data_IF_002716119973
#
_entry.id   IF_002716119973
#
_cell.length_a   1.000
_cell.length_b   1.000
_cell.length_c   1.000
_cell.angle_alpha   90.00
_cell.angle_beta   90.00
_cell.angle_gamma   90.00
#
_symmetry.space_group_name_H-M   'P 1'
#
loop_
_entity.id
_entity.type
_entity.pdbx_description
1 polymer ?
#
# COMPACT_ATOMS: atom_id res chain seq x y z
N UNK A 1 -9.41 11.30 -0.75
CA UNK A 1 -9.76 10.73 -2.03
C UNK A 1 -9.16 10.05 -2.78
N UNK A 2 -10.03 8.58 -3.34
CA UNK A 2 -8.83 8.26 -4.10
C UNK A 2 -9.40 7.95 -5.78
N UNK A 3 -10.38 8.91 -6.17
CA UNK A 3 -11.03 9.16 -7.19
C UNK A 3 -10.58 10.08 -7.92
N UNK A 4 -10.42 10.62 -9.67
CA UNK A 4 -10.17 11.39 -10.19
C UNK A 4 -10.83 12.78 -9.69
N UNK A 5 -9.78 13.58 -8.37
CA UNK A 5 -9.95 14.48 -7.79
C UNK A 5 -10.27 15.84 -8.81
N UNK A 6 -9.70 16.01 -10.05
CA UNK A 6 -9.86 17.24 -10.52
C UNK A 6 -8.73 18.54 -10.03
N UNK A 7 -9.67 19.56 -9.33
CA UNK A 7 -9.58 20.45 -8.44
C UNK A 7 -9.67 20.09 -7.01
N UNK A 8 -10.30 18.83 -6.73
CA UNK A 8 -10.11 18.56 -4.97
C UNK A 8 -9.79 18.29 -4.10
N UNK A 9 -9.10 19.33 -3.06
CA UNK A 9 -8.06 18.81 -2.33
C UNK A 9 -8.51 17.58 -1.91
N UNK A 10 -7.49 16.39 -1.39
CA UNK A 10 -7.05 15.61 -0.90
C UNK A 10 -6.88 15.94 0.65
N UNK A 11 -7.60 15.08 1.66
CA UNK A 11 -7.73 15.42 3.06
C UNK A 11 -5.42 15.23 3.26
N UNK A 12 -4.94 15.64 4.02
CA UNK A 12 -3.86 16.02 4.04
C UNK A 12 -3.53 14.80 5.45
N UNK A 13 -2.58 13.86 4.72
CA UNK A 13 -2.12 12.80 5.26
C UNK A 13 -1.23 13.03 6.88
N UNK A 14 -0.99 14.18 6.85
CA UNK A 14 0.36 14.25 8.26
C UNK A 14 -0.96 15.27 9.15
N UNK A 15 -1.56 16.34 8.95
CA UNK A 15 -2.41 16.73 9.89
C UNK A 15 -3.50 15.54 10.35
N UNK A 16 -4.05 15.09 9.92
CA UNK A 16 -4.85 13.36 10.18
C UNK A 16 -3.88 12.37 11.21
N UNK A 17 -2.93 12.42 10.76
CA UNK A 17 -2.33 11.40 11.66
C UNK A 17 -1.63 12.08 12.95
N UNK A 18 -1.04 13.56 12.69
CA UNK A 18 -1.09 14.18 14.23
C UNK A 18 -2.51 14.72 14.75
N UNK A 19 -3.79 14.39 14.48
CA UNK A 19 -4.54 14.48 14.90
C UNK A 19 -5.16 13.24 15.47
N UNK A 20 -4.20 12.23 15.72
CA UNK A 20 -4.52 10.31 16.04
C UNK A 20 -5.35 9.89 14.98
N UNK A 21 -6.00 10.56 13.75
CA UNK A 21 -6.88 10.12 12.78
C UNK A 21 -6.54 8.75 12.45
N UNK A 22 -7.43 7.20 12.40
CA UNK A 22 -6.78 6.38 11.58
C UNK A 22 -6.97 6.56 9.66
N UNK A 23 -5.94 6.26 9.22
CA UNK A 23 -5.87 5.83 7.63
C UNK A 23 -5.78 4.45 7.30
N UNK A 24 -6.56 4.59 6.20
CA UNK A 24 -6.33 3.67 5.30
C UNK A 24 -6.63 4.37 3.93
N UNK A 25 -6.49 2.61 3.04
CA UNK A 25 -5.82 3.27 1.40
C UNK A 25 -6.69 2.19 0.39
N UNK A 26 -7.38 2.51 -0.24
CA UNK A 26 -8.02 2.20 -1.27
C UNK A 26 -7.90 2.25 -2.97
N UNK A 27 -8.48 1.37 -3.82
CA UNK A 27 -7.66 1.33 -5.00
C UNK A 27 -9.30 2.32 -5.25
N UNK A 28 -10.36 2.16 -4.80
CA UNK A 28 -11.52 2.38 -5.43
C UNK A 28 -11.81 1.58 -6.69
N UNK A 29 -12.11 2.06 -7.72
CA UNK A 29 -12.62 1.10 -9.44
C UNK A 29 -11.60 0.87 -9.80
N UNK A 30 -11.00 0.01 -10.59
CA UNK A 30 -9.66 -0.75 -11.13
C UNK A 30 -10.49 -0.67 -13.06
N UNK A 31 -10.22 -0.04 -13.85
CA UNK A 31 -10.10 -0.55 -14.94
C UNK A 31 -11.58 -0.61 -15.43
N UNK A 32 -12.95 0.17 -14.77
CA UNK A 32 -14.00 0.34 -14.79
C UNK A 32 -14.41 1.71 -15.57
N UNK A 33 -16.09 1.08 -15.50
CA UNK A 33 -16.78 2.50 -16.18
C UNK A 33 -16.50 3.84 -15.64
N UNK A 34 -15.76 3.62 -14.06
CA UNK A 34 -15.37 5.05 -13.47
C UNK A 34 -13.79 5.80 -13.13
N UNK A 35 -13.18 4.93 -13.61
CA UNK A 35 -11.93 4.70 -13.72
C UNK A 35 -10.84 3.76 -14.29
N UNK A 36 -10.54 4.36 -15.47
CA UNK A 36 -9.77 3.39 -16.53
C UNK A 36 -7.94 3.24 -16.11
N UNK A 37 -7.33 4.28 -15.03
CA UNK A 37 -6.26 4.20 -14.80
C UNK A 37 -5.62 3.99 -14.04
N UNK A 38 -6.57 3.11 -12.67
CA UNK A 38 -5.80 2.35 -11.63
C UNK A 38 -5.38 0.43 -11.52
N UNK A 39 -4.35 0.67 -10.90
CA UNK A 39 -4.19 -0.90 -11.33
C UNK A 39 -4.32 -1.59 -9.82
N UNK A 40 -3.90 -2.77 -9.55
CA UNK A 40 -3.88 -3.96 -8.37
C UNK A 40 -2.83 -4.02 -7.88
N UNK A 41 -1.80 -2.22 -7.29
CA UNK A 41 -0.78 -2.93 -7.14
C UNK A 41 -0.89 -1.43 -5.76
N UNK A 42 -0.90 -1.82 -4.61
CA UNK A 42 -0.17 -0.92 -3.76
C UNK A 42 0.88 -0.44 -3.82
N UNK A 43 1.95 -0.81 -4.07
CA UNK A 43 3.26 0.19 -3.92
C UNK A 43 2.72 1.53 -5.10
N UNK A 44 1.90 0.87 -5.79
CA UNK A 44 1.81 1.89 -7.05
C UNK A 44 0.65 3.00 -5.96
N UNK A 45 -0.33 2.47 -5.02
CA UNK A 45 -1.30 3.17 -4.27
C UNK A 45 -0.64 4.36 -3.19
N UNK A 46 0.24 3.66 -2.95
CA UNK A 46 1.61 4.36 -1.83
C UNK A 46 2.02 5.42 -2.45
N UNK A 47 3.08 5.49 -3.54
CA UNK A 47 3.65 6.40 -4.28
C UNK A 47 2.26 7.37 -4.80
N UNK A 48 1.27 6.86 -5.18
CA UNK A 48 -0.10 8.07 -5.50
C UNK A 48 -0.08 8.98 -4.18
N UNK A 49 -0.29 8.34 -3.42
CA UNK A 49 -0.73 9.08 -1.92
C UNK A 49 0.57 10.23 -1.44
N UNK A 50 1.47 9.96 -1.38
CA UNK A 50 3.16 10.47 -0.88
C UNK A 50 3.17 11.23 -2.20
N UNK A 51 2.87 11.05 -3.66
CA UNK A 51 3.03 12.55 -4.43
C UNK A 51 2.02 13.72 -4.21
N UNK A 52 0.39 12.97 -3.91
CA UNK A 52 -0.53 13.83 -4.15
C UNK A 52 -0.40 14.76 -2.66
N UNK A 53 0.19 14.32 -1.34
CA UNK A 53 0.33 14.76 -0.68
C UNK A 53 2.09 15.50 -0.36
N UNK A 54 2.09 15.71 -1.35
CA UNK A 54 3.69 16.31 -1.43
C UNK A 54 4.62 15.93 -0.03
N UNK A 55 4.72 14.38 0.01
CA UNK A 55 5.71 13.68 1.00
C UNK A 55 6.96 13.08 0.27
N UNK A 56 7.77 13.75 0.91
CA UNK A 56 9.24 13.47 0.10
C UNK A 56 10.17 13.23 1.07
N UNK A 57 10.39 13.02 2.62
CA UNK A 57 10.95 12.49 3.73
C UNK A 57 10.93 10.83 3.34
N UNK A 58 11.43 10.15 3.84
CA UNK A 58 11.52 8.36 3.84
C UNK A 58 10.63 8.34 5.22
N UNK A 59 10.57 8.88 5.93
CA UNK A 59 9.48 9.15 7.42
C UNK A 59 8.14 9.46 6.90
N UNK A 60 7.97 10.34 6.24
CA UNK A 60 6.33 10.58 5.60
C UNK A 60 6.25 9.41 4.73
N UNK A 61 7.32 8.59 4.04
CA UNK A 61 7.12 7.38 2.76
C UNK A 61 6.33 6.58 4.15
N UNK A 62 7.43 5.86 5.23
CA UNK A 62 7.12 5.20 5.73
C UNK A 62 5.73 5.19 6.78
N UNK A 63 5.42 6.19 7.01
CA UNK A 63 3.68 6.87 7.34
C UNK A 63 3.14 6.18 6.34
N UNK A 64 3.06 6.50 4.61
CA UNK A 64 2.08 5.95 3.87
C UNK A 64 2.52 4.24 3.76
N UNK A 65 3.62 3.90 3.54
CA UNK A 65 3.71 2.42 3.99
C UNK A 65 2.90 1.52 5.14
N UNK A 66 2.74 2.42 5.81
CA UNK A 66 2.05 1.49 7.19
C UNK A 66 0.34 2.10 6.81
N UNK A 67 0.12 3.27 6.60
CA UNK A 67 -1.60 3.21 5.69
C UNK A 67 -1.96 2.47 4.73
N UNK A 68 -1.00 1.83 4.32
CA UNK A 68 -0.94 0.86 2.80
C UNK A 68 -1.26 -0.92 3.71
N UNK A 69 -0.70 -0.54 4.58
CA UNK A 69 -0.60 -2.09 5.39
C UNK A 69 -1.06 -2.28 6.43
N UNK A 70 -0.12 -2.20 7.85
CA UNK A 70 -1.07 -2.12 9.34
C UNK A 70 -2.19 -1.04 9.32
N UNK A 71 -2.80 -0.42 8.97
CA UNK A 71 -3.52 0.76 8.90
C UNK A 71 -4.65 -0.51 8.09
N UNK A 72 -4.82 -0.91 7.06
CA UNK A 72 -5.72 -1.40 6.37
C UNK A 72 -6.28 -2.98 7.68
N UNK A 73 -5.00 -3.56 7.84
CA UNK A 73 -4.91 -4.31 8.55
C UNK A 73 -6.07 -4.38 9.70
N UNK A 74 -5.43 -2.99 10.49
CA UNK A 74 -6.19 -3.06 11.96
C UNK A 74 -7.77 -2.43 11.50
N UNK A 75 -8.43 -2.08 10.14
CA UNK A 75 -9.19 -1.28 9.76
C UNK A 75 -10.32 -3.05 9.80
N UNK A 76 -9.85 -3.88 9.26
CA UNK A 76 -9.87 -4.93 8.69
C UNK A 76 -10.26 -5.94 9.91
N UNK A 77 -10.25 -5.80 10.79
CA UNK A 77 -9.52 -6.77 12.15
C UNK A 77 -9.01 -8.15 11.91
N UNK A 78 -7.95 -7.73 11.15
CA UNK A 78 -6.57 -8.89 11.05
C UNK A 78 -5.88 -8.83 11.94
N UNK A 79 -5.73 -9.55 13.22
CA UNK A 79 -5.06 -9.66 14.01
C UNK A 79 -4.13 -10.63 14.27
N UNK A 80 -3.54 -11.66 13.13
CA UNK A 80 -3.13 -11.94 12.93
C UNK A 80 -1.88 -11.32 11.85
N UNK A 81 -2.12 -10.09 11.37
CA UNK A 81 -1.09 -9.48 10.33
C UNK A 81 -0.07 -8.67 11.41
N UNK A 82 1.54 -8.75 10.28
CA UNK A 82 2.70 -9.01 10.39
C UNK A 82 3.79 -9.72 10.72
N UNK A 83 4.51 -9.40 10.88
CA UNK A 83 5.91 -10.34 10.91
C UNK A 83 6.63 -10.56 12.30
N UNK A 84 5.62 -11.93 12.92
CA UNK A 84 5.86 -12.20 14.45
C UNK A 84 5.90 -13.21 14.23
N UNK A 85 6.29 -14.05 15.48
CA UNK A 85 6.01 -15.60 15.84
C UNK A 85 4.59 -15.76 16.00
N UNK A 86 3.94 -16.82 15.19
CA UNK A 86 2.80 -17.35 15.59
C UNK A 86 1.84 -16.11 14.88
N UNK A 87 1.94 -15.72 13.82
CA UNK A 87 0.97 -14.24 13.35
C UNK A 87 1.01 -15.31 11.78
N UNK A 88 0.41 -14.76 10.91
CA UNK A 88 0.12 -15.36 9.65
C UNK A 88 1.06 -15.51 8.60
N UNK A 89 1.35 -16.48 7.87
CA UNK A 89 2.37 -16.69 7.18
C UNK A 89 2.03 -15.40 5.54
N UNK A 90 1.98 -14.69 5.66
CA UNK A 90 1.57 -13.57 4.62
C UNK A 90 2.99 -13.28 4.44
N UNK A 91 3.32 -12.80 3.36
CA UNK A 91 4.21 -12.06 2.97
C UNK A 91 4.77 -11.60 1.24
N UNK A 92 5.52 -10.35 1.41
CA UNK A 92 5.36 -10.20 -0.42
C UNK A 92 7.08 -9.50 -0.31
N UNK A 93 8.10 -10.35 -0.95
CA UNK A 93 9.07 -10.04 -1.42
C UNK A 93 9.02 -8.93 -2.41
N UNK A 94 10.37 -8.04 -2.87
CA UNK A 94 10.21 -7.13 -3.28
C UNK A 94 11.87 -6.70 -3.58
N UNK A 95 12.23 -6.60 -4.84
CA UNK A 95 13.47 -6.65 -5.01
C UNK A 95 13.91 -4.76 -4.77
N UNK A 96 14.45 -4.41 -3.68
CA UNK A 96 14.67 -3.18 -3.49
C UNK A 96 15.18 -2.68 -1.69
N UNK A 97 16.45 -2.13 -2.18
CA UNK A 97 16.90 -1.31 -0.72
C UNK A 97 16.26 -1.35 0.34
N UNK A 98 15.35 -0.65 0.30
CA UNK A 98 14.55 0.06 1.41
C UNK A 98 13.34 -0.04 1.26
N UNK A 99 11.92 0.00 2.19
CA UNK A 99 10.67 0.44 1.62
C UNK A 99 10.50 1.23 1.17
N UNK A 100 10.92 2.71 1.11
CA UNK A 100 10.69 3.87 0.32
C UNK A 100 11.50 4.00 -1.14
N UNK A 101 12.42 2.84 -1.19
CA UNK A 101 12.64 2.61 -2.63
C UNK A 101 11.72 1.74 -3.56
N UNK A 102 11.09 0.41 -2.74
CA UNK A 102 9.89 -0.32 -2.85
C UNK A 102 9.02 0.83 -3.51
N UNK A 103 8.74 2.07 -2.89
CA UNK A 103 7.55 2.53 -3.16
C UNK A 103 7.78 3.46 -4.52
N UNK A 104 8.88 3.48 -4.42
CA UNK A 104 9.53 4.64 -5.53
C UNK A 104 10.04 3.78 -6.96
N UNK A 105 10.36 2.83 -7.20
CA UNK A 105 10.45 2.28 -8.54
C UNK A 105 9.47 1.03 -8.52
N UNK A 106 8.62 0.66 -7.21
CA UNK A 106 7.27 -0.25 -7.38
C UNK A 106 7.90 -1.58 -8.57
N UNK A 107 8.90 -2.19 -8.40
CA UNK A 107 9.08 -3.24 -9.02
C UNK A 107 8.31 -4.38 -8.75
N UNK A 108 8.27 -5.14 -10.12
CA UNK A 108 7.43 -6.54 -10.00
C UNK A 108 7.76 -7.12 -8.53
N UNK A 109 6.63 -7.59 -8.18
CA UNK A 109 7.00 -8.46 -6.62
C UNK A 109 7.43 -10.03 -6.87
N UNK A 110 8.71 -10.15 -6.51
CA UNK A 110 9.56 -11.40 -6.61
C UNK A 110 9.03 -12.27 -6.26
N UNK A 111 8.46 -12.24 -4.71
CA UNK A 111 7.50 -13.70 -4.42
C UNK A 111 6.41 -13.09 -3.54
N UNK A 112 5.59 -13.50 -3.72
CA UNK A 112 4.15 -14.08 -2.67
C UNK A 112 3.68 -15.01 -2.03
N UNK A 113 3.68 -14.94 -0.88
CA UNK A 113 3.02 -15.88 0.66
C UNK A 113 1.53 -15.66 0.65
N UNK A 114 0.98 -16.27 0.94
CA UNK A 114 -0.38 -16.51 1.38
C UNK A 114 -0.31 -17.62 2.15
N UNK A 115 -0.21 -17.69 3.24
CA UNK A 115 -0.78 -18.77 4.10
C UNK A 115 0.08 -19.80 4.47
N UNK A 116 1.73 -19.66 4.23
CA UNK A 116 2.74 -20.26 4.03
C UNK A 116 2.87 -21.00 2.86
N UNK A 117 2.02 -20.54 1.88
CA UNK A 117 2.32 -20.85 0.67
C UNK A 117 2.78 -19.72 -0.24
N UNK A 118 3.42 -20.62 -1.46
CA UNK A 118 3.75 -19.52 -2.07
C UNK A 118 2.92 -19.16 -3.47
N UNK A 119 2.61 -18.46 -4.05
CA UNK A 119 1.28 -17.93 -5.04
C UNK A 119 1.56 -17.40 -6.00
N UNK A 120 2.61 -16.67 -5.60
CA UNK A 120 3.09 -15.72 -7.08
C UNK A 120 4.39 -15.72 -7.37
N UNK A 121 5.47 -15.86 -8.60
CA UNK A 121 6.37 -15.24 -8.42
C UNK A 121 6.80 -14.03 -9.38
N UNK A 122 7.92 -13.47 -9.73
CA UNK A 122 8.56 -12.60 -10.61
C UNK A 122 7.42 -11.76 -11.01
N UNK A 123 6.30 -11.27 -10.41
CA UNK A 123 5.27 -10.37 -10.82
C UNK A 123 4.17 -11.39 -11.85
N UNK A 124 3.89 -12.94 -11.06
CA UNK A 124 2.83 -13.93 -12.06
C UNK A 124 2.39 -14.22 -11.05
N UNK A 125 1.01 -14.40 -11.19
CA UNK A 125 0.35 -16.35 -9.85
C UNK A 125 1.32 -17.45 -10.92
N UNK A 126 0.93 -18.43 -9.64
CA UNK A 126 1.76 -19.57 -9.92
C UNK A 126 0.37 -20.50 -10.04
N UNK A 127 0.18 -21.47 -11.10
CA UNK A 127 -1.08 -22.08 -11.03
C UNK A 127 -1.14 -23.03 -10.42
#
# INVERSE_FOLDING_TARGET
SHGPGGHRLIPNIKNLRAAGVRLISGNDGIQDAWNPLQRPDVLERAYVMAYRNNLRRDDDIEDVIDIVTYGNAAVMGDTGYGFRPGGSADLVLVDAETHVAAVVHRPPRWLVMKRGRITARDGACLA
#
